data_IF_231790789105
#
_entry.id   IF_231790789105
#
_cell.length_a   1.000
_cell.length_b   1.000
_cell.length_c   1.000
_cell.angle_alpha   90.00
_cell.angle_beta   90.00
_cell.angle_gamma   90.00
#
_symmetry.space_group_name_H-M   'P 1'
#
loop_
_entity.id
_entity.type
_entity.pdbx_description
1 polymer ?
#
# COMPACT_ATOMS: atom_id res chain seq x y z
N UNK A 1 30.41 11.82 -0.27
CA UNK A 1 29.74 12.82 -0.52
C UNK A 1 27.94 12.25 0.12
N UNK A 2 27.58 12.77 1.30
CA UNK A 2 26.39 12.14 1.36
C UNK A 2 25.30 12.29 1.11
N UNK A 3 24.42 11.65 0.68
CA UNK A 3 23.22 11.72 -0.48
C UNK A 3 22.11 11.99 1.20
N UNK A 4 21.66 13.59 0.87
CA UNK A 4 20.47 13.61 1.90
C UNK A 4 19.33 13.25 1.18
N UNK A 5 18.62 11.93 1.56
CA UNK A 5 17.16 11.63 1.26
C UNK A 5 16.46 12.94 2.28
N UNK A 6 15.85 13.74 0.85
CA UNK A 6 14.71 14.85 0.64
C UNK A 6 13.41 14.18 1.56
N UNK A 7 13.26 13.78 2.67
CA UNK A 7 11.96 13.64 3.48
C UNK A 7 10.69 14.87 2.98
N UNK A 8 10.07 14.70 2.07
CA UNK A 8 9.08 15.63 2.00
C UNK A 8 8.23 15.27 3.18
N UNK A 9 8.21 16.86 3.79
CA UNK A 9 7.09 16.98 4.18
C UNK A 9 5.68 17.12 4.09
N UNK A 10 4.52 16.39 4.23
CA UNK A 10 3.53 16.33 3.51
C UNK A 10 2.74 17.07 4.04
N UNK A 11 2.20 18.68 3.94
CA UNK A 11 1.62 19.83 5.05
C UNK A 11 0.25 18.91 5.49
N UNK A 12 -0.12 18.93 6.35
CA UNK A 12 -1.50 18.71 6.86
C UNK A 12 -2.90 19.03 5.67
N UNK A 13 -2.55 19.78 5.31
CA UNK A 13 -3.33 20.78 4.13
C UNK A 13 -3.31 19.93 2.49
N UNK A 14 -2.63 18.95 2.98
CA UNK A 14 -2.01 18.00 1.64
C UNK A 14 -3.03 16.69 1.80
N UNK A 15 -3.51 16.86 2.58
CA UNK A 15 -4.34 15.19 2.95
C UNK A 15 -5.32 15.56 2.13
N UNK A 16 -5.72 14.17 1.41
CA UNK A 16 -6.94 13.92 0.73
C UNK A 16 -8.45 14.04 1.91
N UNK A 17 -9.34 15.20 1.42
CA UNK A 17 -10.52 15.04 2.38
C UNK A 17 -11.02 13.43 1.32
N UNK A 18 -12.10 12.60 2.84
CA UNK A 18 -12.29 13.19 3.87
C UNK A 18 -11.68 12.60 5.22
N UNK A 19 -12.52 13.42 6.00
CA UNK A 19 -11.60 13.46 7.61
C UNK A 19 -12.44 12.22 8.60
N UNK A 20 -13.53 11.87 8.11
CA UNK A 20 -14.38 11.04 9.28
C UNK A 20 -15.14 9.92 8.10
N UNK A 21 -15.91 9.06 8.95
CA UNK A 21 -16.22 8.08 8.64
C UNK A 21 -17.74 8.25 7.50
N UNK A 22 -18.73 9.28 8.25
CA UNK A 22 -19.64 9.73 7.33
C UNK A 22 -18.93 10.59 5.85
N UNK A 23 -18.48 11.08 5.84
CA UNK A 23 -17.99 11.70 4.98
C UNK A 23 -17.23 10.71 3.88
N UNK A 24 -16.55 9.78 4.38
CA UNK A 24 -15.74 9.10 3.50
C UNK A 24 -17.10 7.98 2.88
N UNK A 25 -17.79 7.84 3.58
CA UNK A 25 -19.21 6.71 2.74
C UNK A 25 -19.96 7.69 1.80
N UNK A 26 -19.79 9.36 1.83
CA UNK A 26 -20.97 10.11 1.02
C UNK A 26 -19.94 10.13 0.32
N UNK A 27 -18.66 10.11 0.29
CA UNK A 27 -17.89 10.71 -1.03
C UNK A 27 -17.60 9.17 -2.26
N UNK A 28 -18.20 8.12 -1.83
CA UNK A 28 -18.45 7.13 -2.47
C UNK A 28 -17.29 5.63 -2.72
N UNK A 29 -16.02 6.02 -1.49
CA UNK A 29 -15.59 5.22 -1.59
C UNK A 29 -15.54 3.99 -1.61
N UNK A 30 -14.78 3.11 -1.80
CA UNK A 30 -15.13 1.45 -2.20
C UNK A 30 -13.83 0.88 -1.81
N UNK A 31 -13.58 0.25 -0.66
CA UNK A 31 -12.40 -0.59 -0.30
C UNK A 31 -12.49 -1.42 -1.41
N UNK A 32 -10.52 -1.58 -1.89
CA UNK A 32 -10.34 -2.27 -2.70
C UNK A 32 -9.16 -3.56 -2.17
N UNK A 33 -8.96 -4.60 -2.46
CA UNK A 33 -7.84 -5.47 -2.27
C UNK A 33 -6.51 -5.11 -2.58
N UNK A 34 -5.38 -5.00 -2.52
CA UNK A 34 -3.97 -4.32 -2.81
C UNK A 34 -3.66 -5.22 -4.42
N UNK A 35 -4.32 -6.33 -4.72
CA UNK A 35 -4.50 -6.97 -5.93
C UNK A 35 -5.18 -6.42 -6.95
N UNK A 36 -6.34 -6.07 -6.67
CA UNK A 36 -7.08 -4.91 -7.04
C UNK A 36 -6.47 -3.43 -7.75
N UNK A 37 -6.18 -2.54 -6.52
CA UNK A 37 -5.39 -1.68 -6.78
C UNK A 37 -3.94 -1.62 -7.85
N UNK A 38 -3.21 -3.19 -7.56
CA UNK A 38 -2.01 -2.98 -8.54
C UNK A 38 -2.95 -3.08 -9.97
N UNK A 39 -3.88 -3.68 -10.40
CA UNK A 39 -4.21 -4.25 -11.30
C UNK A 39 -4.69 -2.98 -12.28
N UNK A 40 -5.69 -2.16 -11.52
CA UNK A 40 -6.05 -1.54 -11.83
C UNK A 40 -5.31 0.25 -12.46
N UNK A 41 -4.41 0.50 -11.76
CA UNK A 41 -3.58 0.89 -11.73
C UNK A 41 -2.38 0.79 -13.13
N UNK A 42 -1.88 -0.29 -12.41
CA UNK A 42 -1.16 -0.88 -14.02
C UNK A 42 -1.84 -0.96 -15.16
N UNK A 43 -3.22 -0.97 -15.22
CA UNK A 43 -3.91 -0.88 -16.89
C UNK A 43 -4.04 0.96 -16.94
N UNK A 44 -4.34 1.43 -15.95
CA UNK A 44 -4.09 3.06 -16.09
C UNK A 44 -2.93 3.45 -16.78
N UNK A 45 -1.88 3.04 -15.93
CA UNK A 45 -0.38 3.41 -16.47
C UNK A 45 -0.56 2.91 -18.05
N UNK A 46 -0.68 1.20 -18.43
CA UNK A 46 -0.20 1.07 -19.71
C UNK A 46 -1.10 1.65 -20.70
N UNK A 47 -2.47 1.89 -20.33
CA UNK A 47 -3.67 2.87 -21.47
C UNK A 47 -3.00 4.01 -21.76
N UNK A 48 -2.28 4.90 -20.29
CA UNK A 48 -1.85 6.07 -21.22
C UNK A 48 0.15 6.17 -22.22
N UNK A 49 0.97 5.16 -22.01
CA UNK A 49 2.00 4.50 -22.68
C UNK A 49 2.68 4.94 -21.46
N UNK A 50 2.47 4.99 -19.92
CA UNK A 50 3.86 5.66 -19.21
C UNK A 50 4.74 4.08 -19.00
N UNK A 51 5.72 4.95 -18.88
CA UNK A 51 6.75 4.08 -18.31
C UNK A 51 6.87 3.18 -17.00
N UNK A 52 6.70 1.76 -16.68
CA UNK A 52 6.09 0.95 -15.63
C UNK A 52 7.27 1.12 -14.64
N UNK A 53 8.53 0.65 -15.30
CA UNK A 53 9.68 1.09 -13.80
C UNK A 53 10.56 1.79 -14.52
N UNK A 54 10.25 3.08 -13.98
CA UNK A 54 11.17 3.95 -14.11
C UNK A 54 12.60 3.87 -13.55
N UNK A 55 13.60 3.95 -14.42
CA UNK A 55 15.33 3.49 -14.05
C UNK A 55 15.26 2.05 -14.16
N UNK A 56 14.30 0.98 -14.86
CA UNK A 56 15.05 -0.25 -14.77
C UNK A 56 15.63 0.01 -16.16
N UNK A 57 16.68 -0.88 -16.40
CA UNK A 57 17.29 -0.68 -18.19
C UNK A 57 17.03 -1.87 -18.81
N UNK A 58 17.02 -2.62 -19.96
CA UNK A 58 16.49 -3.40 -20.74
C UNK A 58 15.98 -4.69 -20.59
N UNK A 59 14.63 -4.74 -19.58
CA UNK A 59 14.12 -5.35 -19.48
C UNK A 59 12.80 -5.19 -19.86
N UNK A 60 12.55 -4.14 -20.85
CA UNK A 60 11.66 -4.00 -21.92
C UNK A 60 10.33 -4.86 -22.36
N UNK A 61 11.58 -6.19 -22.94
CA UNK A 61 11.37 -6.87 -24.30
C UNK A 61 11.57 -8.19 -22.85
N UNK A 62 11.37 -8.71 -22.12
CA UNK A 62 11.78 -9.55 -20.89
C UNK A 62 11.21 -9.70 -19.67
N UNK A 63 11.28 -8.90 -18.40
CA UNK A 63 10.99 -9.19 -17.05
C UNK A 63 9.99 -8.16 -16.94
N UNK A 64 10.03 -6.68 -17.52
CA UNK A 64 8.57 -6.46 -17.59
C UNK A 64 7.46 -6.57 -17.88
N UNK A 65 7.22 -7.18 -19.52
CA UNK A 65 6.31 -7.94 -19.78
C UNK A 65 5.66 -9.02 -18.64
N UNK A 66 6.77 -9.72 -18.10
CA UNK A 66 6.20 -10.69 -17.38
C UNK A 66 5.86 -10.55 -16.05
N UNK A 67 6.23 -9.66 -15.53
CA UNK A 67 5.75 -8.85 -14.22
C UNK A 67 4.21 -8.75 -14.36
N UNK A 68 4.33 -7.74 -15.46
CA UNK A 68 2.81 -7.19 -15.94
C UNK A 68 2.21 -8.48 -16.08
N UNK A 69 2.27 -9.30 -16.76
CA UNK A 69 1.40 -10.22 -16.97
C UNK A 69 1.12 -10.89 -15.59
N UNK A 70 1.27 -11.53 -14.65
CA UNK A 70 1.43 -11.66 -13.18
C UNK A 70 0.78 -10.65 -12.67
N UNK A 71 1.13 -9.71 -12.54
CA UNK A 71 0.18 -8.72 -11.82
C UNK A 71 -0.93 -8.33 -11.92
N UNK A 72 -1.51 -8.63 -13.35
CA UNK A 72 -2.36 -8.41 -14.21
C UNK A 72 -3.57 -9.98 -13.99
N UNK A 73 -2.93 -11.16 -14.11
CA UNK A 73 -3.35 -12.06 -13.78
C UNK A 73 -3.63 -12.29 -11.87
N UNK A 74 -3.55 -11.65 -11.24
CA UNK A 74 -3.17 -11.41 -9.87
C UNK A 74 -2.37 -12.82 -8.85
N UNK A 75 -1.71 -12.89 -9.42
CA UNK A 75 -0.55 -14.00 -8.71
C UNK A 75 0.63 -13.28 -8.21
N UNK A 76 1.09 -14.48 -7.10
CA UNK A 76 2.06 -14.22 -6.56
C UNK A 76 3.50 -14.21 -7.31
N UNK A 77 4.05 -13.40 -7.15
CA UNK A 77 5.66 -13.34 -7.57
C UNK A 77 6.90 -13.31 -6.70
N UNK A 78 7.20 -14.37 -7.36
CA UNK A 78 8.93 -14.74 -6.79
C UNK A 78 9.63 -14.01 -7.72
N UNK A 79 10.82 -13.02 -7.05
CA UNK A 79 12.12 -12.09 -7.92
C UNK A 79 13.08 -13.28 -7.97
N UNK A 80 13.49 -14.59 -9.11
CA UNK A 80 14.84 -14.86 -8.85
C UNK A 80 15.78 -14.21 -9.89
N UNK A 81 17.23 -14.25 -9.55
CA UNK A 81 18.13 -14.05 -10.69
C UNK A 81 19.46 -13.67 -9.91
N UNK A 82 20.95 -13.04 -10.06
CA UNK A 82 22.05 -13.08 -9.89
C UNK A 82 22.06 -11.27 -9.12
N UNK A 83 22.85 -11.19 -7.97
CA UNK A 83 23.22 -10.21 -7.64
C UNK A 83 23.11 -8.96 -8.36
N UNK A 84 22.99 -7.54 -8.59
CA UNK A 84 22.67 -6.47 -9.45
C UNK A 84 21.48 -6.84 -10.29
N UNK A 85 20.74 -7.90 -10.68
CA UNK A 85 20.41 -7.81 -11.35
C UNK A 85 18.64 -6.68 -11.02
N UNK A 86 18.69 -5.65 -10.71
CA UNK A 86 17.99 -4.55 -9.95
C UNK A 86 16.80 -5.75 -9.47
N UNK A 87 16.34 -6.83 -8.78
CA UNK A 87 15.54 -7.19 -8.05
C UNK A 87 14.72 -6.33 -7.12
N UNK A 88 15.28 -6.15 -6.12
CA UNK A 88 14.79 -5.16 -4.86
C UNK A 88 14.12 -4.11 -5.66
N UNK A 89 14.75 -3.16 -6.75
CA UNK A 89 14.24 -2.20 -7.22
C UNK A 89 13.25 -2.09 -7.92
N UNK A 90 12.96 -2.86 -9.02
CA UNK A 90 11.69 -3.67 -9.08
C UNK A 90 10.72 -3.95 -8.19
N UNK A 91 11.23 -4.79 -7.08
CA UNK A 91 10.31 -4.89 -5.67
C UNK A 91 9.83 -3.41 -5.24
N UNK A 92 10.11 -2.53 -4.85
CA UNK A 92 10.29 -1.29 -4.54
C UNK A 92 9.13 -0.49 -5.52
N UNK A 93 9.30 -0.59 -7.10
CA UNK A 93 8.92 0.06 -8.03
C UNK A 93 7.22 -0.42 -7.87
N UNK A 94 7.11 -1.69 -7.56
CA UNK A 94 5.84 -2.07 -7.65
C UNK A 94 4.69 -0.98 -6.69
N UNK A 95 5.25 -0.17 -5.81
CA UNK A 95 4.47 0.58 -4.98
C UNK A 95 3.71 1.72 -6.02
N UNK A 96 4.39 2.24 -7.13
CA UNK A 96 3.79 2.72 -7.88
C UNK A 96 2.38 2.58 -8.46
N UNK A 97 2.06 1.24 -8.44
CA UNK A 97 0.83 0.42 -8.61
C UNK A 97 0.02 0.56 -7.66
N UNK A 98 0.16 1.11 -6.37
CA UNK A 98 -0.87 1.30 -5.25
C UNK A 98 -1.43 2.55 -5.68
N UNK A 99 -2.72 2.58 -5.22
CA UNK A 99 -3.61 4.12 -4.57
C UNK A 99 -2.43 4.93 -3.95
N UNK A 100 -2.50 6.08 -4.69
CA UNK A 100 -1.68 7.53 -3.93
C UNK A 100 -1.64 7.20 -2.44
N UNK A 101 -3.14 7.59 -1.85
CA UNK A 101 -3.43 7.30 -0.22
C UNK A 101 -4.59 6.50 -0.78
N UNK A 102 -4.80 5.60 0.87
CA UNK A 102 -5.70 5.05 0.98
C UNK A 102 -6.06 5.38 2.26
N UNK A 103 -7.77 5.79 2.55
CA UNK A 103 -7.82 5.70 3.98
C UNK A 103 -8.07 4.58 5.16
N UNK A 104 -7.48 5.00 6.86
CA UNK A 104 -7.48 3.96 7.67
C UNK A 104 -7.93 4.84 8.81
N UNK A 105 -8.81 3.61 10.02
CA UNK A 105 -9.10 4.13 11.08
C UNK A 105 -7.70 5.02 11.75
N UNK A 106 -8.00 6.41 12.31
CA UNK A 106 -6.89 6.68 12.45
C UNK A 106 -7.18 6.87 14.14
N UNK A 107 -7.03 6.16 14.60
CA UNK A 107 -7.35 5.63 16.59
C UNK A 107 -5.94 5.50 17.30
N UNK A 108 -5.77 5.53 18.43
CA UNK A 108 -4.22 5.00 18.99
C UNK A 108 -4.90 3.75 18.96
N UNK A 109 -6.06 3.30 19.47
CA UNK A 109 -6.08 1.57 20.04
C UNK A 109 -5.97 1.13 18.97
N UNK A 110 -5.59 1.16 17.64
CA UNK A 110 -5.30 0.20 16.58
C UNK A 110 -3.87 0.23 16.42
N UNK A 111 -3.67 -1.17 16.04
CA UNK A 111 -1.69 -1.26 16.16
C UNK A 111 -1.74 -1.44 14.70
N UNK A 112 -2.65 -1.39 13.89
CA UNK A 112 -2.49 -1.62 12.11
C UNK A 112 -3.59 -0.37 11.10
N UNK A 113 -2.90 -0.07 9.96
CA UNK A 113 -3.65 0.61 9.46
C UNK A 113 -5.09 -0.35 8.70
N UNK A 114 -6.09 -0.17 9.33
CA UNK A 114 -7.48 -1.26 9.20
C UNK A 114 -8.55 -0.27 8.08
N UNK A 115 -8.99 -1.22 6.91
CA UNK A 115 -9.70 -0.58 6.28
C UNK A 115 -11.11 -0.44 6.96
N UNK A 116 -11.49 1.61 6.73
CA UNK A 116 -12.87 1.86 8.11
C UNK A 116 -14.01 0.96 7.33
N UNK A 117 -14.27 0.61 6.13
CA UNK A 117 -15.15 -0.15 6.40
C UNK A 117 -15.18 -2.27 6.61
N UNK A 118 -13.86 -2.68 6.29
CA UNK A 118 -13.27 -3.95 6.83
C UNK A 118 -12.37 -4.04 7.92
N UNK A 119 -12.62 -3.35 9.26
CA UNK A 119 -11.78 -3.43 10.41
C UNK A 119 -11.31 -4.58 10.40
N UNK A 120 -10.28 -5.38 10.86
CA UNK A 120 -9.73 -6.73 11.01
C UNK A 120 -9.31 -7.26 12.74
N UNK A 121 -8.92 -5.75 13.09
CA UNK A 121 -8.67 -5.69 14.85
C UNK A 121 -10.13 -5.90 15.65
N UNK A 122 -9.69 -6.20 16.57
CA UNK A 122 -10.91 -6.53 17.64
C UNK A 122 -11.23 -4.76 18.25
N UNK A 123 -10.16 -3.95 18.17
CA UNK A 123 -10.48 -3.07 18.41
C UNK A 123 -11.03 -1.60 17.85
N UNK A 124 -10.65 -2.25 16.43
CA UNK A 124 -11.61 -1.46 15.29
C UNK A 124 -12.74 -1.68 15.18
N UNK A 125 -12.70 -3.25 15.04
CA UNK A 125 -14.28 -3.34 14.79
C UNK A 125 -15.05 -2.56 16.28
N UNK A 126 -14.69 -3.34 17.36
CA UNK A 126 -15.28 -2.38 18.47
C UNK A 126 -15.78 -1.07 18.66
N UNK A 127 -14.74 -0.46 18.10
CA UNK A 127 -15.20 1.46 17.71
C UNK A 127 -15.97 1.10 16.85
N UNK A 128 -15.81 0.96 15.31
CA UNK A 128 -16.56 1.71 14.52
C UNK A 128 -18.13 1.17 15.12
N UNK A 129 -18.33 -0.42 15.55
CA UNK A 129 -19.56 -0.63 15.89
C UNK A 129 -20.30 0.67 17.32
N UNK A 130 -19.52 0.67 17.96
CA UNK A 130 -19.58 1.68 19.13
C UNK A 130 -20.08 3.18 18.69
N UNK A 131 -19.59 3.93 18.13
CA UNK A 131 -19.74 5.97 17.59
C UNK A 131 -20.50 4.91 15.96
N UNK A 132 -20.82 6.14 16.15
CA UNK A 132 -21.33 7.03 14.63
C UNK A 132 -20.92 7.25 13.75
N UNK A 133 -20.92 6.93 12.40
CA UNK A 133 -19.87 7.35 11.35
C UNK A 133 -19.15 8.68 11.08
N UNK A 134 -19.68 9.75 11.67
CA UNK A 134 -19.45 11.08 12.04
C UNK A 134 -18.75 11.03 13.11
N UNK A 135 -18.35 10.48 13.79
CA UNK A 135 -17.26 10.11 14.99
C UNK A 135 -15.90 9.52 14.76
N UNK A 136 -16.09 8.93 13.47
CA UNK A 136 -15.15 8.03 13.52
C UNK A 136 -13.93 7.98 12.96
N UNK A 137 -12.79 9.01 13.08
CA UNK A 137 -11.41 9.81 12.09
C UNK A 137 -10.96 8.76 11.61
N UNK A 138 -10.76 9.54 10.03
CA UNK A 138 -9.80 9.00 8.84
C UNK A 138 -8.83 9.66 9.02
N UNK A 139 -7.89 8.41 8.76
CA UNK A 139 -6.52 8.97 8.89
C UNK A 139 -6.32 8.50 7.02
N UNK A 140 -4.92 8.78 6.00
CA UNK A 140 -4.53 8.38 4.97
C UNK A 140 -3.16 8.30 4.88
N UNK A 141 -3.29 6.83 4.55
CA UNK A 141 -1.73 6.03 4.37
C UNK A 141 -1.25 6.30 2.83
N UNK A 142 -0.25 7.28 2.90
CA UNK A 142 0.77 7.12 1.35
C UNK A 142 1.15 5.85 1.12
N UNK A 143 1.44 5.95 -0.39
CA UNK A 143 1.44 4.80 -0.86
C UNK A 143 3.17 4.22 -0.49
N UNK A 144 3.76 5.21 -0.52
CA UNK A 144 5.55 5.06 -0.55
C UNK A 144 5.69 4.77 1.26
N UNK A 145 4.64 4.95 1.94
CA UNK A 145 4.58 4.18 3.51
C UNK A 145 4.15 2.66 3.95
N UNK A 146 3.65 2.32 2.47
CA UNK A 146 3.26 1.22 2.75
C UNK A 146 3.96 -0.50 2.23
N UNK A 147 5.39 0.22 1.62
CA UNK A 147 6.49 -0.68 1.60
C UNK A 147 7.39 -1.22 2.65
N UNK A 148 7.44 -2.27 3.06
CA UNK A 148 8.54 -2.74 4.18
C UNK A 148 9.21 -4.13 3.49
N UNK A 149 10.40 -2.98 3.64
CA UNK A 149 11.67 -4.38 3.33
C UNK A 149 12.25 -4.76 4.59
N UNK A 150 12.66 -6.57 4.24
CA UNK A 150 13.21 -7.43 5.10
C UNK A 150 15.09 -7.14 5.21
N UNK A 151 15.32 -5.99 5.54
CA UNK A 151 17.21 -5.75 5.45
C UNK A 151 17.75 -5.82 6.60
N UNK A 152 16.71 -5.92 7.91
CA UNK A 152 17.88 -5.84 9.27
C UNK A 152 17.71 -7.38 9.92
N UNK A 153 18.93 -8.22 10.21
CA UNK A 153 18.68 -9.35 10.98
C UNK A 153 18.06 -9.38 11.99
N UNK A 154 17.33 -10.46 12.57
CA UNK A 154 16.36 -10.35 13.47
C UNK A 154 14.66 -10.01 13.69
N UNK A 155 14.23 -9.46 12.41
CA UNK A 155 13.28 -8.98 12.34
C UNK A 155 12.54 -10.52 11.51
N UNK A 156 11.28 -11.39 11.87
CA UNK A 156 10.82 -12.52 11.90
C UNK A 156 10.02 -11.84 10.74
N UNK A 157 9.70 -13.08 9.90
CA UNK A 157 9.26 -13.01 8.34
C UNK A 157 7.59 -12.70 9.12
N UNK A 158 7.33 -13.34 10.12
CA UNK A 158 5.62 -13.40 11.14
C UNK A 158 5.54 -11.49 11.25
N UNK A 159 7.01 -10.69 11.59
CA UNK A 159 6.16 -9.07 11.93
C UNK A 159 5.85 -8.40 10.69
N UNK A 160 6.67 -8.98 9.17
CA UNK A 160 6.26 -8.22 7.83
C UNK A 160 5.33 -9.05 7.07
N UNK A 161 4.69 -10.13 7.04
CA UNK A 161 3.64 -10.35 6.56
C UNK A 161 2.63 -9.65 7.43
N UNK A 162 2.74 -9.34 8.90
CA UNK A 162 1.83 -9.35 9.73
C UNK A 162 0.60 -10.38 10.81
N UNK A 163 1.48 -11.50 10.37
CA UNK A 163 1.49 -12.03 12.22
C UNK A 163 0.52 -11.22 13.20
N UNK A 164 -0.42 -10.27 13.14
CA UNK A 164 -1.34 -9.73 13.77
C UNK A 164 -1.17 -10.75 15.11
N UNK A 165 -1.18 -10.72 16.25
CA UNK A 165 -1.13 -12.12 17.22
C UNK A 165 -3.07 -12.28 16.75
N UNK A 166 -3.03 -13.37 16.65
CA UNK A 166 -4.44 -13.79 16.46
C UNK A 166 -5.39 -13.68 17.55
N UNK A 167 -5.00 -13.16 18.78
CA UNK A 167 -5.79 -13.00 19.59
C UNK A 167 -6.10 -11.09 19.79
N UNK A 168 -5.73 -10.59 19.25
CA UNK A 168 -6.08 -9.29 18.57
C UNK A 168 -6.92 -9.28 17.48
N UNK A 169 -6.83 -10.56 16.41
CA UNK A 169 -8.05 -10.21 15.74
C UNK A 169 -9.60 -10.27 16.09
#
# INVERSE_FOLDING_TARGET
MASTASTSQTNASDLPAPSNLEELLASGWKSKTVKQELHDNLMRLLANGETLFPGIVGYDDTVIPEISIALLAGHDVLFLGEKGQAKSKMMRGLVRFLDEYVPYIDIPDVPVHEDPLRPITRAGKAFVQANAPADIPIGWWHRDERYAERLSPGTKFADIIGEIDPSKL
#
